data_IF_350967562369
#
_entry.id   IF_350967562369
#
_cell.length_a   1.000
_cell.length_b   1.000
_cell.length_c   1.000
_cell.angle_alpha   90.00
_cell.angle_beta   90.00
_cell.angle_gamma   90.00
#
_symmetry.space_group_name_H-M   'P 1'
#
loop_
_entity.id
_entity.type
_entity.pdbx_description
1 polymer ?
#
# COMPACT_ATOMS: atom_id res chain seq x y z
N UNK A 1 2.21 5.21 -17.66
CA UNK A 1 1.53 3.37 -17.06
C UNK A 1 1.27 4.06 -15.48
N UNK A 2 0.52 5.39 -15.34
CA UNK A 2 0.28 5.48 -14.17
C UNK A 2 -1.25 4.83 -13.04
N UNK A 3 -1.87 4.66 -13.98
CA UNK A 3 -3.51 4.87 -13.56
C UNK A 3 -3.34 2.81 -12.11
N UNK A 4 -2.82 2.34 -12.23
CA UNK A 4 -2.70 1.02 -11.29
C UNK A 4 -2.66 1.38 -9.91
N UNK A 5 -2.48 2.08 -9.26
CA UNK A 5 -1.87 3.09 -8.16
C UNK A 5 -3.44 3.66 -7.47
N UNK A 6 -4.07 4.18 -8.44
CA UNK A 6 -5.75 5.08 -8.36
C UNK A 6 -6.51 4.20 -8.24
N UNK A 7 -6.53 2.88 -8.74
CA UNK A 7 -7.83 2.21 -8.06
C UNK A 7 -7.74 1.83 -7.01
N UNK A 8 -6.75 0.79 -6.69
CA UNK A 8 -6.79 0.69 -4.95
C UNK A 8 -6.91 1.53 -4.07
N UNK A 9 -6.58 2.52 -4.20
CA UNK A 9 -6.35 3.37 -3.51
C UNK A 9 -8.03 4.88 -3.47
N UNK A 10 -8.51 4.38 -4.95
CA UNK A 10 -9.56 5.09 -5.29
C UNK A 10 -10.60 4.40 -4.56
N UNK A 11 -10.53 3.08 -4.58
CA UNK A 11 -11.69 2.44 -4.24
C UNK A 11 -11.69 2.27 -2.48
N UNK A 12 -10.12 2.36 -1.73
CA UNK A 12 -10.07 2.18 -0.55
C UNK A 12 -11.13 3.73 -0.17
N UNK A 13 -10.45 4.93 -1.05
CA UNK A 13 -11.13 6.24 -0.28
C UNK A 13 -12.63 6.13 -0.57
N UNK A 14 -12.91 5.68 -1.62
CA UNK A 14 -14.28 5.44 -1.98
C UNK A 14 -15.12 4.81 -0.72
N UNK A 15 -14.74 3.62 -0.16
CA UNK A 15 -15.13 3.03 1.09
C UNK A 15 -14.89 3.90 2.27
N UNK A 16 -13.96 4.47 2.41
CA UNK A 16 -13.91 5.55 3.63
C UNK A 16 -14.63 6.78 3.66
N UNK A 17 -14.94 7.32 2.39
CA UNK A 17 -16.19 8.34 2.31
C UNK A 17 -17.16 7.70 2.74
N UNK A 18 -17.90 6.54 2.37
CA UNK A 18 -19.17 5.88 2.35
C UNK A 18 -19.08 5.82 3.94
N UNK A 19 -18.37 5.44 4.84
CA UNK A 19 -18.21 4.74 6.35
C UNK A 19 -18.35 6.48 7.12
N UNK A 20 -18.00 7.54 6.24
CA UNK A 20 -18.11 8.65 7.02
C UNK A 20 -19.68 9.28 6.90
N UNK A 21 -20.30 8.79 5.84
CA UNK A 21 -21.69 9.02 5.82
C UNK A 21 -22.43 8.37 6.56
N UNK A 22 -22.11 7.19 6.87
CA UNK A 22 -22.35 6.07 7.70
C UNK A 22 -22.49 6.73 8.84
N UNK A 23 -21.62 6.99 9.37
CA UNK A 23 -21.49 7.76 10.50
C UNK A 23 -22.35 8.79 11.08
N UNK A 24 -23.00 9.82 10.24
CA UNK A 24 -23.89 10.74 10.57
C UNK A 24 -25.23 9.85 10.74
N UNK A 25 -25.39 8.63 10.25
CA UNK A 25 -26.70 8.18 10.79
C UNK A 25 -27.15 6.67 11.73
N UNK A 26 -25.37 6.89 12.24
CA UNK A 26 -25.12 5.60 13.29
C UNK A 26 -24.15 6.48 14.90
N UNK A 27 -25.27 7.95 15.64
CA UNK A 27 -25.35 8.16 16.97
C UNK A 27 -25.88 8.22 17.71
N UNK A 28 -26.60 6.69 18.04
CA UNK A 28 -27.36 6.68 18.81
C UNK A 28 -26.57 5.46 19.94
N UNK A 29 -27.85 5.37 20.90
CA UNK A 29 -27.25 4.88 21.46
C UNK A 29 -27.06 3.06 21.56
N UNK A 30 -27.97 2.60 21.13
CA UNK A 30 -28.29 1.70 20.51
C UNK A 30 -27.06 0.90 19.42
N UNK A 31 -25.87 1.33 19.45
CA UNK A 31 -24.98 0.58 18.58
C UNK A 31 -23.73 1.19 18.91
N UNK A 32 -22.52 0.74 18.48
CA UNK A 32 -21.22 1.06 18.49
C UNK A 32 -20.76 2.44 17.48
N UNK A 33 -20.67 3.53 18.75
CA UNK A 33 -20.19 4.66 17.48
C UNK A 33 -18.81 4.63 16.61
N UNK A 34 -19.44 4.53 15.29
CA UNK A 34 -18.52 5.28 14.17
C UNK A 34 -17.16 6.07 14.32
N UNK A 35 -16.48 5.91 15.51
CA UNK A 35 -15.26 6.88 15.69
C UNK A 35 -14.67 6.64 14.56
N UNK A 36 -13.63 7.29 14.07
CA UNK A 36 -12.55 7.40 13.27
C UNK A 36 -11.67 6.61 13.43
N UNK A 37 -11.53 6.15 14.55
CA UNK A 37 -11.02 4.75 15.34
C UNK A 37 -11.53 3.30 14.72
N UNK A 38 -12.43 3.37 14.68
CA UNK A 38 -13.48 2.42 14.17
C UNK A 38 -13.54 1.72 12.62
N UNK A 39 -13.46 3.46 11.59
CA UNK A 39 -13.35 3.56 10.46
C UNK A 39 -11.95 3.17 9.92
N UNK A 40 -11.25 4.22 10.49
CA UNK A 40 -9.61 3.20 9.98
C UNK A 40 -9.55 2.29 10.05
N UNK A 41 -9.70 0.82 11.53
CA UNK A 41 -9.44 0.30 11.44
C UNK A 41 -10.41 -1.00 10.20
N UNK A 42 -11.69 -0.61 10.20
CA UNK A 42 -12.74 -1.47 8.89
C UNK A 42 -11.84 -1.06 7.66
N UNK A 43 -10.96 0.09 7.13
CA UNK A 43 -10.46 0.71 6.07
C UNK A 43 -9.18 -0.47 5.62
N UNK A 44 -8.26 -0.34 7.17
CA UNK A 44 -7.49 -1.44 7.68
C UNK A 44 -7.77 -2.62 6.71
N UNK A 45 -8.70 -3.27 7.45
CA UNK A 45 -9.00 -4.81 7.00
C UNK A 45 -9.34 -4.83 5.92
N UNK A 46 -10.03 -4.00 5.06
CA UNK A 46 -10.92 -3.92 4.19
C UNK A 46 -9.33 -3.86 2.75
N UNK A 47 -8.28 -2.88 3.24
CA UNK A 47 -6.97 -2.96 2.28
C UNK A 47 -5.94 -3.95 2.23
N UNK A 48 -6.01 -4.55 3.66
CA UNK A 48 -5.43 -6.25 3.93
C UNK A 48 -6.33 -7.09 2.95
N UNK A 49 -7.39 -7.19 3.35
CA UNK A 49 -8.36 -8.28 2.05
C UNK A 49 -7.85 -7.78 0.38
N UNK A 50 -8.09 -7.25 0.24
CA UNK A 50 -7.98 -6.66 -1.26
C UNK A 50 -6.54 -7.15 -1.52
N UNK A 51 -5.79 -6.72 -0.85
CA UNK A 51 -4.21 -7.15 -1.08
C UNK A 51 -3.62 -8.52 -1.10
N UNK A 52 -4.63 -9.80 -0.53
CA UNK A 52 -4.55 -10.72 -0.21
C UNK A 52 -5.70 -11.25 -1.58
N UNK A 53 -6.47 -10.57 -1.86
CA UNK A 53 -7.64 -10.76 -2.61
C UNK A 53 -8.24 -11.57 -1.78
N UNK A 54 -8.73 -11.75 -0.85
CA UNK A 54 -9.49 -12.93 0.18
C UNK A 54 -10.02 -12.09 1.43
N UNK A 55 -11.16 -13.16 2.15
CA UNK A 55 -11.47 -12.54 3.75
C UNK A 55 -12.60 -11.44 3.23
N UNK A 56 -12.96 -10.83 2.57
CA UNK A 56 -13.69 -9.61 2.35
C UNK A 56 -15.15 -9.81 3.32
N UNK A 57 -15.80 -11.04 3.00
CA UNK A 57 -17.01 -10.73 4.16
C UNK A 57 -16.77 -11.35 4.95
N UNK A 58 -15.19 -11.70 5.79
CA UNK A 58 -15.61 -11.63 6.81
C UNK A 58 -15.09 -10.53 7.92
N UNK A 59 -14.74 -9.22 7.44
CA UNK A 59 -14.79 -8.21 7.97
C UNK A 59 -15.61 -7.91 8.74
N UNK A 60 -16.98 -7.83 8.35
CA UNK A 60 -17.77 -7.45 9.38
C UNK A 60 -17.74 -8.45 10.62
N UNK A 61 -18.25 -10.07 10.29
CA UNK A 61 -18.34 -10.64 11.39
C UNK A 61 -17.02 -10.69 12.38
N UNK A 62 -15.67 -11.14 12.05
CA UNK A 62 -15.06 -10.43 13.01
C UNK A 62 -14.83 -8.84 13.43
N UNK A 63 -15.19 -8.29 13.01
CA UNK A 63 -15.70 -6.35 14.09
C UNK A 63 -16.72 -6.69 15.11
N UNK A 64 -17.59 -7.57 15.12
CA UNK A 64 -18.56 -7.85 15.61
C UNK A 64 -18.22 -9.52 16.21
N UNK A 65 -17.30 -9.79 16.71
CA UNK A 65 -16.13 -11.19 17.78
C UNK A 65 -16.98 -12.36 16.67
N UNK A 66 -17.11 -12.16 15.42
CA UNK A 66 -17.72 -14.00 14.96
C UNK A 66 -16.11 -14.08 14.27
N UNK A 67 -15.90 -15.09 15.03
CA UNK A 67 -14.49 -15.30 14.32
C UNK A 67 -14.49 -17.03 13.50
N UNK A 68 -15.59 -17.45 13.47
CA UNK A 68 -16.05 -18.64 12.63
C UNK A 68 -15.13 -18.78 11.57
N UNK A 69 -15.66 -18.17 10.78
CA UNK A 69 -14.94 -17.93 9.38
C UNK A 69 -13.23 -17.41 9.30
N UNK A 70 -12.52 -16.88 10.52
CA UNK A 70 -12.03 -16.14 10.29
C UNK A 70 -10.11 -16.90 9.64
N UNK A 71 -9.83 -16.52 8.68
CA UNK A 71 -8.36 -17.01 8.65
C UNK A 71 -7.22 -16.95 10.05
N UNK A 72 -6.62 -17.97 10.63
CA UNK A 72 -5.42 -17.86 10.89
C UNK A 72 -4.40 -17.24 10.69
N UNK A 73 -4.23 -16.80 9.71
CA UNK A 73 -3.04 -15.87 9.33
C UNK A 73 -2.85 -14.41 10.27
N UNK A 74 -4.93 -14.23 9.89
CA UNK A 74 -5.31 -13.23 10.03
C UNK A 74 -5.78 -12.40 11.54
N UNK A 75 -6.56 -13.50 11.77
CA UNK A 75 -7.05 -13.39 13.12
C UNK A 75 -6.42 -13.74 14.43
N UNK A 76 -6.08 -13.01 15.19
CA UNK A 76 -4.96 -13.28 16.35
C UNK A 76 -6.13 -14.19 17.27
N UNK A 77 -7.57 -13.91 17.14
CA UNK A 77 -8.50 -14.97 18.20
C UNK A 77 -7.98 -16.55 18.19
N UNK A 78 -8.02 -16.95 16.44
CA UNK A 78 -7.31 -18.01 16.16
C UNK A 78 -6.34 -18.49 16.92
N UNK A 79 -5.20 -17.36 17.39
CA UNK A 79 -3.81 -18.03 17.40
C UNK A 79 -3.90 -18.33 18.83
N UNK A 80 -4.44 -17.09 19.69
CA UNK A 80 -4.98 -17.08 21.27
C UNK A 80 -5.97 -16.33 21.68
N UNK A 81 -7.02 -17.57 21.52
CA UNK A 81 -8.22 -16.88 22.00
C UNK A 81 -8.50 -16.02 23.49
N UNK A 82 -7.64 -16.93 24.57
CA UNK A 82 -8.12 -15.88 25.77
C UNK A 82 -7.43 -14.80 26.10
N UNK A 83 -6.21 -14.37 25.26
CA UNK A 83 -5.67 -13.40 25.79
C UNK A 83 -6.15 -12.11 24.28
N UNK A 84 -7.07 -12.63 23.77
CA UNK A 84 -7.17 -11.86 22.50
C UNK A 84 -7.65 -10.51 22.59
N UNK A 85 -7.17 -9.40 22.23
CA UNK A 85 -8.14 -7.70 22.13
C UNK A 85 -7.94 -7.40 21.22
N UNK A 86 -9.12 -6.84 20.00
CA UNK A 86 -8.83 -5.68 19.21
C UNK A 86 -7.74 -4.80 19.46
N UNK A 87 -6.80 -5.02 18.62
CA UNK A 87 -5.50 -4.06 19.16
C UNK A 87 -6.34 -2.45 18.71
N UNK A 88 -6.92 -2.42 17.91
CA UNK A 88 -7.16 -1.10 17.28
C UNK A 88 -8.45 -0.97 17.06
N UNK A 89 -9.42 -1.36 17.71
CA UNK A 89 -10.60 -0.84 18.04
C UNK A 89 -10.80 -0.38 19.50
N UNK A 90 -11.24 0.62 19.61
CA UNK A 90 -11.77 1.41 21.11
C UNK A 90 -11.70 0.23 22.19
N UNK A 91 -11.10 0.36 22.93
CA UNK A 91 -11.36 -0.43 24.60
C UNK A 91 -10.85 -1.67 24.23
N UNK A 92 -10.43 -2.20 22.67
CA UNK A 92 -10.38 -3.04 22.47
C UNK A 92 -11.41 -4.52 22.82
N UNK A 93 -12.76 -4.19 22.37
CA UNK A 93 -14.24 -4.44 22.22
C UNK A 93 -14.21 -4.54 21.13
N UNK A 94 -15.29 -5.56 21.02
CA UNK A 94 -16.18 -5.95 19.77
C UNK A 94 -17.23 -5.01 19.72
N UNK A 95 -17.69 -4.46 18.05
CA UNK A 95 -18.17 -3.87 18.12
C UNK A 95 -20.09 -4.56 18.15
N UNK A 96 -21.12 -3.59 18.26
CA UNK A 96 -22.54 -3.85 18.60
C UNK A 96 -23.31 -3.09 18.04
N UNK A 97 -24.76 -4.13 17.70
CA UNK A 97 -25.24 -3.43 17.19
C UNK A 97 -26.02 -3.77 15.95
N UNK A 98 -27.08 -4.35 15.74
CA UNK A 98 -27.74 -5.02 14.88
C UNK A 98 -28.07 -4.25 13.18
N UNK A 99 -28.56 -3.38 13.74
CA UNK A 99 -28.76 -2.27 12.33
C UNK A 99 -27.06 -1.84 11.93
N UNK A 100 -26.04 -1.59 13.15
CA UNK A 100 -24.74 -1.13 12.06
C UNK A 100 -23.90 -2.34 11.35
N UNK A 101 -24.44 -3.90 12.01
CA UNK A 101 -23.67 -5.00 11.28
C UNK A 101 -24.20 -4.80 10.33
N UNK A 102 -25.71 -4.61 10.23
CA UNK A 102 -25.96 -5.00 8.47
C UNK A 102 -25.45 -3.79 7.85
N UNK A 103 -25.40 -2.46 8.15
CA UNK A 103 -25.11 -1.46 6.97
C UNK A 103 -23.93 -1.80 6.91
N UNK A 104 -23.11 -2.02 7.85
CA UNK A 104 -21.68 -2.27 7.38
C UNK A 104 -21.74 -3.61 5.95
N UNK A 105 -22.49 -4.58 6.69
CA UNK A 105 -22.29 -5.52 5.36
C UNK A 105 -22.49 -5.43 4.30
N UNK A 106 -23.59 -4.74 4.13
CA UNK A 106 -24.30 -4.26 2.63
C UNK A 106 -23.30 -3.36 2.37
N UNK A 107 -22.77 -2.20 3.00
CA UNK A 107 -21.76 -1.37 2.01
C UNK A 107 -20.36 -2.54 1.34
N UNK A 108 -20.05 -3.32 2.33
CA UNK A 108 -18.62 -4.52 2.02
C UNK A 108 -19.18 -5.53 1.05
N UNK A 109 -20.20 -6.24 0.82
CA UNK A 109 -20.85 -7.05 0.11
C UNK A 109 -20.65 -6.00 -1.90
N UNK A 110 -21.29 -4.70 -1.92
CA UNK A 110 -21.26 -4.57 -2.96
C UNK A 110 -19.96 -4.45 -3.59
N UNK A 111 -18.54 -4.62 -2.65
CA UNK A 111 -17.67 -4.68 -3.12
C UNK A 111 -16.34 -6.07 -3.05
N UNK A 112 -17.66 -7.29 -2.55
CA UNK A 112 -17.58 -8.57 -2.95
C UNK A 112 -18.30 -9.39 -4.32
N UNK A 113 -18.95 -8.17 -5.10
CA UNK A 113 -19.51 -8.56 -6.11
C UNK A 113 -18.14 -8.59 -7.09
N UNK A 114 -18.60 -10.34 -7.70
CA UNK A 114 -17.76 -10.64 -8.50
C UNK A 114 -16.62 -9.73 -10.14
N UNK A 115 -17.90 -8.70 -10.43
CA UNK A 115 -17.54 -7.89 -11.45
C UNK A 115 -16.46 -7.27 -10.45
N UNK A 116 -16.69 -6.90 -9.26
CA UNK A 116 -15.63 -6.01 -8.50
C UNK A 116 -14.34 -6.32 -8.21
N UNK A 117 -14.61 -7.61 -7.95
CA UNK A 117 -12.91 -8.70 -7.13
C UNK A 117 -12.36 -8.62 -8.64
N UNK A 118 -13.15 -9.07 -9.75
CA UNK A 118 -12.49 -9.10 -10.83
C UNK A 118 -11.56 -8.18 -11.26
N UNK A 119 -12.12 -6.85 -11.01
CA UNK A 119 -11.53 -5.11 -11.77
C UNK A 119 -10.15 -5.40 -10.65
N UNK A 120 -10.46 -5.95 -8.73
CA UNK A 120 -9.18 -5.69 -7.90
C UNK A 120 -8.37 -6.91 -7.65
N UNK A 121 -8.45 -7.75 -8.17
CA UNK A 121 -7.82 -9.65 -8.51
C UNK A 121 -6.12 -8.76 -9.36
N UNK A 122 -6.53 -7.94 -10.38
CA UNK A 122 -4.80 -7.38 -10.94
C UNK A 122 -4.01 -6.75 -10.32
N UNK A 123 -4.93 -6.12 -9.28
CA UNK A 123 -4.53 -4.70 -8.41
C UNK A 123 -3.45 -5.23 -7.15
N UNK A 124 -2.72 -6.65 -7.42
CA UNK A 124 -2.76 -7.43 -6.38
C UNK A 124 -1.15 -6.84 -5.45
N UNK A 125 0.13 -5.75 -6.27
CA UNK A 125 1.15 -5.10 -5.92
C UNK A 125 1.28 -4.69 -6.60
N UNK A 126 1.09 -3.14 -6.40
CA UNK A 126 1.77 -1.99 -7.41
C UNK A 126 3.29 -1.99 -6.50
N UNK A 127 3.17 -2.13 -5.25
CA UNK A 127 4.78 -2.16 -4.33
C UNK A 127 5.85 -2.41 -5.38
N UNK A 128 5.32 -3.73 -5.87
CA UNK A 128 7.15 -4.42 -6.98
C UNK A 128 7.09 -3.47 -7.88
N UNK A 129 6.14 -2.49 -8.30
CA UNK A 129 6.66 -1.83 -9.55
C UNK A 129 6.65 0.12 -9.18
N UNK A 130 6.74 0.10 -7.78
CA UNK A 130 7.25 1.62 -7.30
C UNK A 130 8.43 2.03 -7.46
N UNK A 131 9.28 0.88 -7.52
CA UNK A 131 10.52 0.97 -7.91
C UNK A 131 10.97 1.45 -9.27
N UNK A 132 10.40 0.81 -9.86
CA UNK A 132 10.22 0.97 -11.82
C UNK A 132 9.82 2.04 -11.83
N UNK A 133 8.68 2.71 -11.23
CA UNK A 133 8.29 3.96 -11.19
C UNK A 133 8.73 5.34 -11.23
N UNK A 134 9.49 5.36 -9.97
CA UNK A 134 10.75 6.16 -9.65
C UNK A 134 11.77 6.15 -10.17
N UNK A 135 12.32 5.12 -10.92
CA UNK A 135 13.26 5.15 -11.33
C UNK A 135 12.73 5.80 -12.97
N UNK A 136 11.49 5.33 -13.38
CA UNK A 136 11.14 6.12 -14.73
C UNK A 136 10.69 7.78 -14.65
N UNK A 137 9.95 7.88 -13.35
CA UNK A 137 10.05 9.20 -12.93
C UNK A 137 11.32 10.31 -12.90
N UNK A 138 12.35 9.52 -12.79
CA UNK A 138 13.29 10.34 -12.26
C UNK A 138 14.12 10.60 -13.48
N UNK A 139 13.49 9.85 -15.18
CA UNK A 139 14.09 9.87 -16.19
C UNK A 139 13.36 10.85 -17.11
N UNK A 140 11.64 11.42 -16.21
CA UNK A 140 10.74 12.19 -16.99
C UNK A 140 10.22 13.21 -16.18
N UNK A 141 10.81 13.82 -15.39
CA UNK A 141 10.80 14.68 -14.11
C UNK A 141 9.51 15.41 -14.49
N UNK A 142 8.61 15.71 -13.44
CA UNK A 142 7.14 16.38 -14.14
C UNK A 142 7.38 18.06 -14.14
N UNK A 143 8.87 18.04 -13.48
CA UNK A 143 9.50 19.90 -14.06
C UNK A 143 9.42 20.21 -15.36
N UNK A 144 9.41 19.30 -15.86
CA UNK A 144 9.93 19.61 -17.45
C UNK A 144 9.07 19.05 -18.31
N UNK A 145 7.82 19.72 -18.95
CA UNK A 145 7.22 19.10 -20.07
C UNK A 145 7.80 18.06 -21.34
N UNK A 146 7.46 16.94 -21.23
CA UNK A 146 8.19 16.22 -22.62
C UNK A 146 6.85 16.06 -22.93
N UNK A 147 5.97 15.84 -22.63
CA UNK A 147 4.53 15.38 -23.36
C UNK A 147 4.50 16.03 -24.96
N UNK A 148 4.00 15.24 -25.83
CA UNK A 148 3.79 15.37 -26.96
C UNK A 148 5.13 15.41 -27.92
N UNK A 149 6.02 14.90 -27.29
CA UNK A 149 7.43 14.67 -27.86
C UNK A 149 7.87 13.19 -28.49
N UNK A 150 8.43 12.78 -28.99
CA UNK A 150 9.38 11.84 -29.33
C UNK A 150 10.08 11.31 -28.00
N UNK A 151 10.90 12.51 -27.77
CA UNK A 151 11.48 12.76 -26.20
C UNK A 151 11.27 11.85 -25.10
N UNK A 152 9.74 12.02 -25.16
CA UNK A 152 9.30 11.35 -23.74
C UNK A 152 9.34 9.99 -23.91
N UNK A 153 8.76 9.24 -25.45
CA UNK A 153 8.92 7.96 -25.10
C UNK A 153 10.05 7.46 -25.04
N UNK A 154 11.58 7.88 -25.29
CA UNK A 154 13.30 7.49 -24.90
C UNK A 154 12.75 7.33 -23.59
N UNK A 155 12.24 8.21 -22.75
CA UNK A 155 13.00 8.90 -21.11
C UNK A 155 12.25 7.43 -21.00
N UNK A 156 10.95 7.64 -21.17
CA UNK A 156 10.04 6.69 -20.28
C UNK A 156 10.68 5.19 -20.54
N UNK A 157 11.56 4.76 -21.47
CA UNK A 157 11.56 3.46 -22.20
C UNK A 157 13.27 2.69 -21.27
N UNK A 158 13.67 4.38 -20.99
CA UNK A 158 15.11 4.47 -20.30
C UNK A 158 15.02 3.42 -18.97
N UNK A 159 13.68 4.35 -18.27
CA UNK A 159 13.51 3.48 -16.98
C UNK A 159 13.47 2.02 -16.61
N UNK A 160 12.66 1.15 -17.54
CA UNK A 160 13.06 -0.36 -17.96
C UNK A 160 14.20 -0.47 -18.24
N UNK A 161 14.64 -0.10 -18.95
CA UNK A 161 16.08 -0.17 -19.56
C UNK A 161 16.95 -0.69 -18.60
N UNK A 162 17.53 0.72 -17.78
CA UNK A 162 18.44 0.65 -16.48
C UNK A 162 17.82 -0.35 -15.65
N UNK A 163 16.51 -0.62 -15.19
CA UNK A 163 16.41 -1.64 -14.44
C UNK A 163 16.65 -3.10 -14.67
N UNK A 164 16.61 -3.68 -15.82
CA UNK A 164 16.60 -4.59 -16.53
C UNK A 164 18.27 -4.94 -17.09
N UNK A 165 19.09 -4.19 -17.25
CA UNK A 165 20.17 -3.90 -17.91
C UNK A 165 21.19 -3.08 -16.74
N UNK A 166 21.10 -2.57 -15.49
CA UNK A 166 21.69 -1.70 -15.48
C UNK A 166 22.30 -0.24 -15.98
N UNK A 167 23.08 0.30 -14.78
CA UNK A 167 23.79 2.15 -15.92
C UNK A 167 24.20 1.71 -17.41
N UNK A 168 24.37 0.62 -17.68
CA UNK A 168 25.69 0.21 -18.91
C UNK A 168 24.39 0.07 -20.06
N UNK A 169 23.02 0.25 -19.90
CA UNK A 169 21.70 0.30 -20.78
C UNK A 169 22.37 1.24 -21.88
N UNK A 170 22.85 2.04 -22.04
CA UNK A 170 22.85 3.47 -22.88
C UNK A 170 24.12 2.89 -23.62
N UNK A 171 24.98 2.44 -23.23
CA UNK A 171 26.59 1.72 -23.82
C UNK A 171 26.11 0.43 -24.85
N UNK A 172 25.46 -0.39 -24.26
CA UNK A 172 24.58 -1.61 -25.09
C UNK A 172 24.08 -1.05 -26.08
N UNK A 173 23.12 0.07 -25.78
CA UNK A 173 22.41 0.82 -27.13
C UNK A 173 23.38 0.95 -28.43
N UNK A 174 24.41 1.63 -27.51
CA UNK A 174 24.87 2.56 -28.71
C UNK A 174 25.76 1.30 -29.49
N UNK A 175 26.45 0.19 -29.19
CA UNK A 175 26.89 -0.41 -29.58
C UNK A 175 25.96 -1.53 -30.60
N UNK A 176 24.91 -1.93 -30.03
CA UNK A 176 24.16 -2.68 -30.60
C UNK A 176 23.53 -2.05 -32.16
N UNK A 177 23.18 -0.83 -31.61
CA UNK A 177 22.09 -0.02 -33.16
C UNK A 177 23.02 0.98 -33.50
N UNK A 178 24.31 1.65 -33.09
CA UNK A 178 24.83 2.40 -33.75
C UNK A 178 26.40 1.97 -34.24
N UNK A 179 26.89 0.84 -33.87
CA UNK A 179 28.71 0.21 -33.74
C UNK A 179 29.57 1.19 -33.05
N UNK A 180 28.61 2.35 -32.24
CA UNK A 180 29.36 3.10 -31.03
C UNK A 180 30.17 2.38 -30.14
N UNK A 181 31.89 2.43 -30.11
CA UNK A 181 31.92 2.13 -28.59
C UNK A 181 31.88 2.60 -27.48
N UNK A 182 31.31 2.80 -26.55
CA UNK A 182 31.10 3.68 -25.52
C UNK A 182 32.56 4.40 -25.08
N UNK A 183 32.75 5.63 -24.84
CA UNK A 183 34.24 5.83 -24.31
C UNK A 183 34.38 5.69 -22.72
N UNK A 184 35.92 6.12 -22.58
CA UNK A 184 36.46 5.46 -20.73
C UNK A 184 35.36 6.32 -20.33
N UNK A 185 35.27 7.15 -20.13
CA UNK A 185 34.40 8.13 -19.26
C UNK A 185 32.82 7.51 -18.63
N UNK A 186 32.25 7.06 -20.04
CA UNK A 186 30.97 6.08 -20.05
C UNK A 186 31.08 5.31 -18.82
N UNK A 187 32.38 4.20 -19.04
CA UNK A 187 32.58 3.18 -18.65
C UNK A 187 32.93 3.48 -17.08
N UNK A 188 33.18 3.96 -16.77
CA UNK A 188 33.35 4.73 -15.07
C UNK A 188 32.41 5.06 -14.76
N UNK A 189 31.72 5.75 -15.13
CA UNK A 189 30.20 6.59 -14.35
C UNK A 189 29.13 5.32 -14.47
N UNK A 190 29.46 4.25 -15.72
CA UNK A 190 28.29 3.25 -15.72
C UNK A 190 28.70 2.21 -14.17
N UNK A 191 29.60 2.21 -14.44
CA UNK A 191 30.51 0.69 -13.26
C UNK A 191 30.58 1.52 -11.99
N UNK A 192 30.44 2.77 -11.47
CA UNK A 192 30.27 3.16 -10.44
C UNK A 192 29.01 3.44 -10.10
N UNK A 193 27.93 3.71 -10.79
CA UNK A 193 26.55 3.85 -10.54
C UNK A 193 25.87 2.46 -10.04
N UNK A 194 26.34 1.51 -10.96
CA UNK A 194 26.14 -0.02 -10.69
C UNK A 194 26.60 -0.75 -9.81
N UNK A 195 27.89 0.00 -8.98
CA UNK A 195 28.27 -0.60 -7.65
C UNK A 195 27.83 -0.03 -6.95
N UNK A 196 27.47 1.02 -6.63
CA UNK A 196 26.67 1.66 -5.89
C UNK A 196 25.46 1.04 -5.60
N UNK A 197 24.23 0.78 -6.80
CA UNK A 197 23.02 -0.07 -6.52
C UNK A 197 23.33 -1.43 -6.00
N UNK A 198 24.46 -2.07 -6.50
CA UNK A 198 24.74 -3.42 -5.83
C UNK A 198 25.05 -3.35 -4.27
N UNK A 199 26.22 -2.16 -3.68
CA UNK A 199 26.08 -1.99 -2.47
C UNK A 199 24.64 -1.55 -1.78
N UNK A 200 23.80 -0.80 -2.34
CA UNK A 200 22.77 -0.36 -1.50
C UNK A 200 22.13 -1.73 -1.42
N UNK A 201 21.96 -2.14 -2.48
CA UNK A 201 21.48 -3.63 -2.19
C UNK A 201 21.76 -4.84 -1.38
N UNK A 202 22.81 -4.81 -1.15
CA UNK A 202 23.41 -5.39 -0.31
C UNK A 202 22.79 -4.95 1.19
N UNK A 203 23.32 -3.44 1.36
CA UNK A 203 23.04 -3.06 2.51
C UNK A 203 21.73 -2.96 3.06
N UNK A 204 20.75 -2.96 2.28
CA UNK A 204 19.00 -3.16 2.56
C UNK A 204 18.93 -4.80 2.98
N UNK A 205 19.52 -5.42 2.53
CA UNK A 205 19.22 -6.56 2.67
C UNK A 205 19.52 -7.54 4.23
N UNK A 206 20.58 -6.95 4.94
CA UNK A 206 21.38 -7.41 6.03
C UNK A 206 20.37 -6.55 7.04
N UNK A 207 20.42 -7.44 8.22
CA UNK A 207 19.41 -7.46 9.27
C UNK A 207 19.27 -6.47 10.12
N UNK A 208 20.74 -6.15 10.43
CA UNK A 208 20.50 -4.82 11.09
C UNK A 208 20.11 -3.37 10.21
N UNK A 209 20.22 -3.35 8.91
CA UNK A 209 19.88 -2.44 8.02
C UNK A 209 17.76 -2.24 8.25
N UNK A 210 17.11 -4.00 8.61
CA UNK A 210 15.53 -3.97 8.57
C UNK A 210 15.61 -3.56 9.98
N UNK A 211 15.84 -4.05 11.04
CA UNK A 211 15.91 -3.83 12.37
C UNK A 211 15.94 -2.18 12.95
N UNK A 212 17.08 -1.30 12.37
CA UNK A 212 17.10 0.05 12.58
C UNK A 212 15.72 0.74 12.02
N UNK A 213 15.60 0.16 10.76
CA UNK A 213 14.45 0.93 9.67
C UNK A 213 12.89 0.46 11.02
N UNK A 214 12.72 -0.63 11.14
CA UNK A 214 11.71 -0.63 12.34
C UNK A 214 11.85 0.06 13.54
N UNK A 215 13.09 0.42 13.97
CA UNK A 215 13.24 1.34 15.16
C UNK A 215 12.69 2.58 14.68
N UNK A 216 13.15 2.82 13.86
CA UNK A 216 12.82 4.19 13.12
C UNK A 216 11.07 4.71 12.68
N UNK A 217 10.86 3.97 12.80
CA UNK A 217 9.46 3.85 12.01
C UNK A 217 8.52 3.43 13.20
N UNK A 218 9.09 2.69 14.64
CA UNK A 218 8.26 3.10 15.43
C UNK A 218 8.70 4.29 16.62
N UNK A 219 9.61 4.80 16.42
CA UNK A 219 9.54 6.20 17.36
C UNK A 219 8.74 6.90 16.18
N UNK A 220 8.87 7.11 15.15
CA UNK A 220 8.16 8.42 14.40
C UNK A 220 6.43 8.44 14.67
N UNK A 221 6.37 6.79 14.97
CA UNK A 221 4.48 6.23 15.40
C UNK A 221 4.79 6.98 16.70
N UNK A 222 5.21 7.02 17.78
CA UNK A 222 5.08 7.14 18.91
C UNK A 222 5.81 8.95 19.11
N UNK A 223 6.12 8.99 18.58
CA UNK A 223 6.04 10.94 18.15
C UNK A 223 4.53 11.15 17.42
N UNK A 224 4.13 10.34 16.82
CA UNK A 224 2.71 11.20 15.88
C UNK A 224 1.63 10.97 17.14
N UNK A 225 1.61 9.92 18.15
CA UNK A 225 1.26 9.61 18.82
C UNK A 225 0.81 10.86 20.05
N UNK A 226 1.89 11.05 20.36
CA UNK A 226 2.50 12.20 21.20
C UNK A 226 1.49 13.22 20.93
N UNK A 227 1.97 13.54 19.38
CA UNK A 227 1.42 15.25 19.12
C UNK A 227 -0.35 15.13 18.80
N UNK A 228 -0.73 14.09 18.57
CA UNK A 228 -2.17 13.67 18.81
C UNK A 228 -2.42 13.87 20.16
N UNK A 229 -2.04 13.49 21.19
CA UNK A 229 -2.37 13.54 22.81
C UNK A 229 -2.61 15.13 22.65
N UNK A 230 -1.13 15.45 22.40
CA UNK A 230 -1.09 16.95 23.23
C UNK A 230 -1.92 18.38 21.92
N UNK A 231 -2.85 17.72 21.07
CA UNK A 231 -3.24 18.53 19.92
C UNK A 231 -4.79 18.42 20.69
N UNK A 232 -5.26 17.55 21.59
CA UNK A 232 -6.00 17.18 21.94
C UNK A 232 -7.90 16.80 21.25
N UNK A 233 -6.92 16.05 20.20
CA UNK A 233 -7.91 15.37 19.38
C UNK A 233 -8.04 13.65 19.81
N UNK A 234 -9.10 13.93 20.43
CA UNK A 234 -9.24 12.36 20.71
C UNK A 234 -10.75 12.47 20.28
#
# INVERSE_FOLDING_TARGET
>A
MVLRNGLTLFITRSLNSRLYKLRERFKGPNCSVLSSKVINYVTKCFSYCINQNKGLKNIVPHAFGDHSCCDNAWCGCKQNPAAYKHTELPYGKDLFGDSLKKALTNILDEYSKDIVVNKLAPCKDSQRNESLNSTIGSKNPKTHIYGGSESNNFRVACGPAQTNLGYDYFGKTLKALFHIEPGYYHNIHTSAMDRKVICDKQRKRTKAFKRSRNQLSQQQNSQTLRRQANAGIT
#
